data_IF_216372510060
#
_entry.id   IF_216372510060
#
_cell.length_a   1.000
_cell.length_b   1.000
_cell.length_c   1.000
_cell.angle_alpha   90.00
_cell.angle_beta   90.00
_cell.angle_gamma   90.00
#
_symmetry.space_group_name_H-M   'P 1'
#
loop_
_entity.id
_entity.type
_entity.pdbx_description
1 polymer ?
#
# COMPACT_ATOMS: atom_id res chain seq x y z
N UNK A 1 4.91 19.66 13.85
CA UNK A 1 3.54 18.98 13.96
C UNK A 1 2.81 19.23 12.47
N UNK A 2 3.22 18.26 12.05
CA UNK A 2 2.13 18.57 10.31
C UNK A 2 0.83 17.58 10.64
N UNK A 3 -0.08 18.97 10.49
CA UNK A 3 -1.45 18.84 10.68
C UNK A 3 -2.22 17.74 9.55
N UNK A 4 -2.33 16.59 9.88
CA UNK A 4 -3.07 15.31 9.00
C UNK A 4 -4.38 16.10 8.34
N UNK A 5 -3.60 16.31 6.99
CA UNK A 5 -4.97 16.92 6.13
C UNK A 5 -5.97 15.16 5.63
N UNK A 6 -6.65 14.94 6.53
CA UNK A 6 -8.03 14.17 6.02
C UNK A 6 -8.57 14.30 4.91
N UNK A 7 -7.79 14.27 3.77
CA UNK A 7 -8.76 14.29 2.79
C UNK A 7 -9.05 13.21 1.73
N UNK A 8 -10.21 12.78 1.30
CA UNK A 8 -10.69 11.89 0.39
C UNK A 8 -9.80 12.49 -0.87
N UNK A 9 -9.28 11.06 -1.77
CA UNK A 9 -8.66 11.46 -2.59
C UNK A 9 -9.58 10.96 -4.02
N UNK A 10 -10.48 10.88 -4.03
CA UNK A 10 -11.52 11.34 -5.02
C UNK A 10 -12.28 12.22 -5.16
N UNK A 11 -12.67 13.11 -4.32
CA UNK A 11 -13.51 14.33 -3.83
C UNK A 11 -13.18 15.16 -3.34
N UNK A 12 -11.78 15.37 -2.85
CA UNK A 12 -10.74 16.33 -2.20
C UNK A 12 -11.48 16.97 -1.08
N UNK A 13 -12.59 16.75 -0.48
CA UNK A 13 -12.99 17.18 0.85
C UNK A 13 -12.44 16.31 2.39
N UNK A 14 -12.39 17.23 3.13
CA UNK A 14 -12.14 16.43 4.41
C UNK A 14 -12.82 15.30 4.76
N UNK A 15 -12.11 14.34 5.42
CA UNK A 15 -13.00 13.14 6.01
C UNK A 15 -14.20 13.40 6.85
N UNK A 16 -14.19 14.93 7.48
CA UNK A 16 -15.08 15.07 8.97
C UNK A 16 -16.19 15.71 7.90
N UNK A 17 -16.15 15.98 6.66
CA UNK A 17 -17.04 16.97 6.01
C UNK A 17 -17.65 15.81 4.88
N UNK A 18 -18.03 14.59 4.79
CA UNK A 18 -18.49 13.44 4.45
C UNK A 18 -19.54 13.04 5.18
N UNK A 19 -21.04 13.22 4.57
CA UNK A 19 -21.97 11.93 4.92
C UNK A 19 -21.41 10.91 4.52
N UNK A 20 -22.45 9.64 5.29
CA UNK A 20 -21.66 8.15 5.55
C UNK A 20 -22.18 7.36 3.87
N UNK A 21 -22.64 8.31 3.20
CA UNK A 21 -23.02 8.38 1.63
C UNK A 21 -21.91 8.28 0.73
N UNK A 22 -21.74 9.49 1.01
CA UNK A 22 -20.76 10.05 -0.37
C UNK A 22 -19.22 9.56 0.21
N UNK A 23 -18.97 9.28 1.46
CA UNK A 23 -17.68 8.08 1.80
C UNK A 23 -18.03 6.67 1.14
N UNK A 24 -18.98 6.00 1.00
CA UNK A 24 -19.48 4.35 0.35
C UNK A 24 -19.73 5.24 -1.08
N UNK A 25 -19.55 6.15 -1.92
CA UNK A 25 -19.49 6.43 -3.21
C UNK A 25 -18.16 6.94 -3.26
N UNK A 26 -17.48 7.16 -3.19
CA UNK A 26 -15.95 7.44 -3.13
C UNK A 26 -15.21 6.57 -2.76
N UNK A 27 -15.41 5.68 -2.04
CA UNK A 27 -15.22 4.11 -1.91
C UNK A 27 -15.27 3.43 -3.20
N UNK A 28 -16.56 3.33 -3.65
CA UNK A 28 -17.05 2.59 -4.94
C UNK A 28 -15.86 3.21 -6.21
N UNK A 29 -15.81 4.50 -6.32
CA UNK A 29 -15.31 5.10 -7.08
C UNK A 29 -13.71 4.85 -6.88
N UNK A 30 -13.25 4.73 -5.97
CA UNK A 30 -11.57 4.20 -5.56
C UNK A 30 -11.57 2.54 -6.13
N UNK A 31 -12.84 2.17 -5.64
CA UNK A 31 -12.63 0.67 -6.16
C UNK A 31 -12.39 0.18 -7.72
N UNK A 32 -13.70 1.19 -8.14
CA UNK A 32 -13.63 1.11 -9.89
C UNK A 32 -12.48 1.29 -10.80
N UNK A 33 -11.57 2.08 -10.01
CA UNK A 33 -10.59 2.71 -10.55
C UNK A 33 -9.30 1.70 -10.51
N UNK A 34 -9.47 1.18 -9.20
CA UNK A 34 -8.66 0.10 -9.04
C UNK A 34 -8.51 -1.52 -9.64
N UNK A 35 -9.83 -1.37 -9.80
CA UNK A 35 -10.44 -2.82 -10.56
C UNK A 35 -9.28 -2.62 -12.27
N UNK A 36 -9.30 -1.68 -12.68
CA UNK A 36 -8.95 -1.93 -13.77
C UNK A 36 -7.23 -1.56 -14.25
N UNK A 37 -6.77 -1.64 -12.94
CA UNK A 37 -5.61 -2.26 -12.68
C UNK A 37 -4.92 -3.65 -12.51
N UNK A 38 -4.38 -4.24 -13.67
CA UNK A 38 -4.32 -5.67 -13.06
C UNK A 38 -2.97 -5.52 -12.03
N UNK A 39 -3.22 -6.00 -10.91
CA UNK A 39 -2.19 -5.51 -9.72
C UNK A 39 -1.72 -7.70 -9.72
N UNK A 40 -0.68 -7.74 -10.36
CA UNK A 40 -0.11 -9.14 -10.13
C UNK A 40 -0.09 -9.52 -8.51
N UNK A 41 -0.72 -10.45 -8.51
CA UNK A 41 -0.01 -11.14 -6.97
C UNK A 41 0.93 -12.14 -6.89
N UNK A 42 1.91 -11.68 -5.74
CA UNK A 42 3.08 -12.29 -6.00
C UNK A 42 2.62 -13.94 -5.32
N UNK A 43 3.37 -14.79 -5.76
CA UNK A 43 3.34 -16.27 -5.62
C UNK A 43 3.82 -16.22 -4.12
N UNK A 44 3.44 -17.58 -3.31
CA UNK A 44 3.31 -17.81 -2.05
C UNK A 44 4.69 -17.95 -2.06
N UNK A 45 5.67 -18.39 -2.97
CA UNK A 45 7.50 -18.80 -3.27
C UNK A 45 7.92 -17.70 -2.97
N UNK A 46 7.21 -16.53 -4.37
CA UNK A 46 8.01 -15.76 -4.06
C UNK A 46 7.86 -14.48 -2.68
N UNK A 47 6.62 -14.64 -1.82
CA UNK A 47 6.64 -14.55 -0.75
C UNK A 47 7.18 -15.01 0.55
N UNK A 48 8.02 -16.23 0.04
CA UNK A 48 8.55 -16.65 0.77
C UNK A 48 10.17 -16.44 1.25
N UNK A 49 10.56 -16.44 -0.12
CA UNK A 49 11.96 -15.94 -0.55
C UNK A 49 12.30 -14.66 0.06
N UNK A 50 11.29 -13.92 -0.41
CA UNK A 50 11.65 -11.94 0.30
C UNK A 50 11.71 -12.14 1.64
N UNK A 51 11.06 -12.80 2.58
CA UNK A 51 10.50 -12.80 3.83
C UNK A 51 12.22 -13.25 4.24
N UNK A 52 12.70 -14.65 3.87
CA UNK A 52 14.25 -14.81 3.79
C UNK A 52 15.44 -14.46 3.73
N UNK A 53 15.43 -14.20 2.63
CA UNK A 53 16.25 -12.69 2.07
C UNK A 53 16.56 -11.87 2.97
N UNK A 54 15.23 -10.71 3.54
CA UNK A 54 15.12 -10.17 4.68
C UNK A 54 15.54 -10.20 5.90
N UNK A 55 15.41 -11.38 6.30
CA UNK A 55 15.82 -11.99 7.41
C UNK A 55 14.85 -11.56 8.30
N UNK A 56 13.36 -11.42 8.43
CA UNK A 56 12.56 -11.00 8.91
C UNK A 56 12.16 -9.06 9.48
N UNK A 57 13.45 -8.84 8.63
CA UNK A 57 13.72 -6.88 8.54
C UNK A 57 12.56 -6.20 7.98
N UNK A 58 12.13 -5.33 7.80
CA UNK A 58 11.74 -4.51 7.10
C UNK A 58 12.15 -4.26 6.19
N UNK A 59 12.33 -3.88 5.29
CA UNK A 59 12.68 -3.48 3.97
C UNK A 59 13.42 -1.77 4.19
N UNK A 60 12.38 -1.01 4.49
CA UNK A 60 12.80 0.24 4.58
C UNK A 60 12.97 0.85 5.81
N UNK A 61 12.55 0.34 7.26
CA UNK A 61 12.70 0.70 8.35
C UNK A 61 14.07 -0.06 9.32
N UNK A 62 14.05 -1.14 8.87
CA UNK A 62 15.02 -2.06 9.10
C UNK A 62 14.64 -2.99 10.66
N UNK A 63 13.45 -2.72 10.84
CA UNK A 63 12.84 -3.12 12.09
C UNK A 63 12.16 -4.62 12.25
N UNK A 64 12.14 -5.23 13.17
CA UNK A 64 11.42 -7.02 12.53
C UNK A 64 10.24 -6.53 12.76
N UNK A 65 9.42 -7.16 11.56
CA UNK A 65 7.90 -6.94 11.56
C UNK A 65 7.40 -8.41 12.43
N UNK A 66 6.40 -7.69 13.07
CA UNK A 66 5.62 -8.67 13.45
C UNK A 66 4.09 -8.85 12.50
N UNK A 67 3.95 -7.70 11.34
CA UNK A 67 2.91 -8.22 10.57
C UNK A 67 3.65 -8.10 9.10
N UNK A 68 3.78 -8.57 8.19
CA UNK A 68 4.64 -8.91 6.79
C UNK A 68 3.40 -8.31 5.77
N UNK A 69 3.77 -6.92 5.34
CA UNK A 69 3.11 -6.54 3.86
C UNK A 69 4.44 -6.87 2.43
N UNK A 70 3.50 -7.06 1.64
CA UNK A 70 4.29 -7.39 0.71
C UNK A 70 3.87 -6.08 -0.60
N UNK A 71 5.23 -5.43 -1.11
CA UNK A 71 5.39 -4.25 -2.25
C UNK A 71 5.93 -4.44 -3.30
N UNK A 72 5.04 -3.90 -3.94
CA UNK A 72 5.97 -3.51 -5.67
C UNK A 72 7.01 -2.86 -6.08
N UNK A 73 8.06 -2.99 -5.89
CA UNK A 73 9.10 -1.94 -5.48
C UNK A 73 9.29 -0.68 -7.07
N UNK A 74 9.17 -1.54 -8.03
CA UNK A 74 9.35 -0.52 -9.50
C UNK A 74 7.97 -0.44 -10.15
N UNK A 75 6.90 -1.79 -10.33
CA UNK A 75 5.89 -1.47 -11.14
C UNK A 75 4.62 -2.10 -10.54
N UNK A 76 3.50 -2.38 -10.77
CA UNK A 76 2.19 -2.81 -10.26
C UNK A 76 2.23 -4.30 -10.59
N UNK A 77 2.62 -4.94 -11.90
CA UNK A 77 2.20 -6.25 -12.25
C UNK A 77 3.44 -7.23 -12.55
N UNK A 78 4.97 -6.95 -12.16
CA UNK A 78 5.94 -7.97 -11.76
C UNK A 78 5.95 -8.46 -10.55
N UNK A 79 5.23 -9.77 -10.40
CA UNK A 79 5.90 -10.71 -9.62
C UNK A 79 6.93 -11.59 -9.16
N UNK A 80 8.19 -11.01 -9.47
CA UNK A 80 9.41 -11.26 -9.66
C UNK A 80 9.56 -11.43 -8.05
N UNK A 81 10.85 -11.82 -7.63
CA UNK A 81 11.66 -11.38 -6.15
C UNK A 81 12.32 -10.20 -6.47
N UNK A 82 12.81 -10.02 -7.00
CA UNK A 82 13.50 -8.88 -7.12
C UNK A 82 12.50 -7.48 -7.33
N UNK A 83 11.18 -7.35 -7.51
CA UNK A 83 9.94 -6.55 -7.04
C UNK A 83 9.18 -6.68 -6.19
N UNK A 84 9.73 -7.45 -5.11
CA UNK A 84 9.27 -7.91 -3.89
C UNK A 84 9.76 -7.73 -2.93
N UNK A 85 9.24 -6.51 -2.20
CA UNK A 85 9.43 -5.83 -0.71
C UNK A 85 8.71 -6.63 0.23
N UNK A 86 9.37 -6.96 1.28
CA UNK A 86 8.53 -6.98 2.70
C UNK A 86 8.46 -5.89 3.15
N UNK A 87 7.37 -5.22 3.72
CA UNK A 87 7.11 -3.92 4.56
C UNK A 87 6.53 -4.53 5.87
N UNK A 88 6.97 -3.62 6.99
CA UNK A 88 5.62 -3.79 8.44
C UNK A 88 4.08 -2.89 7.85
N UNK A 89 3.72 -2.84 8.44
CA UNK A 89 2.27 -2.56 8.14
C UNK A 89 2.44 -0.95 7.76
N UNK A 90 2.86 -0.05 9.05
CA UNK A 90 3.20 1.30 8.74
C UNK A 90 4.01 1.54 8.11
N UNK A 91 5.28 1.38 7.88
CA UNK A 91 6.06 1.74 6.04
C UNK A 91 5.55 1.36 4.94
N UNK A 92 4.40 0.37 4.91
CA UNK A 92 3.65 -0.26 3.93
C UNK A 92 2.61 0.77 3.50
N UNK A 93 1.77 1.22 4.38
CA UNK A 93 0.83 2.50 4.62
C UNK A 93 1.14 3.69 4.04
N UNK A 94 2.76 4.25 5.04
CA UNK A 94 3.12 5.28 4.62
C UNK A 94 3.90 5.52 2.58
N UNK A 95 4.43 4.52 2.23
CA UNK A 95 4.44 4.32 0.83
C UNK A 95 3.19 4.27 -0.14
N UNK A 96 2.32 3.69 0.54
CA UNK A 96 0.68 3.23 -0.33
C UNK A 96 0.39 4.75 -0.68
N UNK A 97 0.24 5.36 0.69
CA UNK A 97 -1.11 6.50 0.61
C UNK A 97 -0.34 8.06 1.06
N UNK A 98 1.31 7.57 1.43
CA UNK A 98 1.46 9.20 1.96
C UNK A 98 2.54 9.52 1.08
N UNK A 99 3.44 8.50 0.53
CA UNK A 99 4.53 8.99 -0.46
C UNK A 99 3.68 9.77 -1.68
N UNK A 100 3.91 10.82 -1.80
CA UNK A 100 3.57 11.61 -3.24
C UNK A 100 4.59 11.85 -4.14
N UNK A 101 5.23 11.12 -4.19
CA UNK A 101 6.02 11.18 -5.31
C UNK A 101 6.74 10.34 -5.51
N UNK A 102 5.84 9.22 -6.57
CA UNK A 102 5.84 8.31 -7.59
C UNK A 102 5.00 8.28 -9.05
#
# INVERSE_FOLDING_TARGET
>A
MSKQIHVCPICFRSNYDHTGLEVADCKSQMKKKSASLPRAHFSEVVKALAKKLQNGLCRRCKQYWTHAEFHHINDRCGDGLDNCAVLCSDCHFEITFLDRNR
#
